data_IF_118724133958
#
_entry.id   IF_118724133958
#
_cell.length_a   1.000
_cell.length_b   1.000
_cell.length_c   1.000
_cell.angle_alpha   90.00
_cell.angle_beta   90.00
_cell.angle_gamma   90.00
#
_symmetry.space_group_name_H-M   'P 1'
#
loop_
_entity.id
_entity.type
_entity.pdbx_description
1 polymer ?
#
# COMPACT_ATOMS: atom_id res chain seq x y z
N UNK A 1 2.63 -23.58 23.11
CA UNK A 1 1.74 -23.11 22.56
C UNK A 1 1.81 -21.11 22.80
N UNK A 2 2.58 -20.73 21.90
CA UNK A 2 2.81 -19.57 22.39
C UNK A 2 1.37 -18.31 22.34
N UNK A 3 1.41 -17.71 23.40
CA UNK A 3 0.46 -16.50 23.44
C UNK A 3 0.79 -15.31 23.37
N UNK A 4 0.42 -14.53 22.39
CA UNK A 4 0.80 -13.36 22.10
C UNK A 4 -0.12 -12.23 23.04
N UNK A 5 0.34 -11.16 23.63
CA UNK A 5 -0.71 -10.22 24.21
C UNK A 5 -0.69 -8.86 23.77
N UNK A 6 -1.52 -8.44 22.44
CA UNK A 6 -1.60 -7.15 22.13
C UNK A 6 -2.25 -6.38 22.58
N UNK A 7 -2.11 -4.76 22.95
CA UNK A 7 -3.11 -4.43 23.04
C UNK A 7 -4.64 -4.04 22.10
N UNK A 8 -5.67 -3.77 22.99
CA UNK A 8 -6.64 -3.54 22.23
C UNK A 8 -7.25 -2.08 21.28
N UNK A 9 -6.91 -1.95 20.04
CA UNK A 9 -6.70 -0.77 19.85
C UNK A 9 -8.40 0.09 19.29
N UNK A 10 -9.14 -1.15 19.46
CA UNK A 10 -10.85 -1.17 19.52
C UNK A 10 -11.05 -1.52 17.73
N UNK A 11 -12.04 -1.31 17.21
CA UNK A 11 -12.40 -1.53 16.12
C UNK A 11 -12.81 -0.24 15.09
N UNK A 12 -13.05 1.19 15.20
CA UNK A 12 -12.91 1.80 14.39
C UNK A 12 -12.21 2.43 13.38
N UNK A 13 -12.46 1.39 12.60
CA UNK A 13 -11.60 1.49 11.52
C UNK A 13 -12.17 2.98 10.44
N UNK A 14 -10.41 3.55 9.62
CA UNK A 14 -10.61 4.50 8.85
C UNK A 14 -11.04 4.54 7.39
N UNK A 15 -11.78 2.84 7.24
CA UNK A 15 -11.94 2.31 5.68
C UNK A 15 -13.02 3.15 5.15
N UNK A 16 -14.33 3.56 6.39
CA UNK A 16 -15.29 4.44 5.46
C UNK A 16 -15.13 6.32 5.66
N UNK A 17 -14.20 6.71 6.11
CA UNK A 17 -13.22 8.31 6.37
C UNK A 17 -12.65 8.48 4.51
N UNK A 18 -13.36 9.84 4.22
CA UNK A 18 -12.73 10.55 3.08
C UNK A 18 -11.67 10.96 3.70
N UNK A 19 -10.43 10.80 3.56
CA UNK A 19 -9.36 11.12 4.56
C UNK A 19 -8.69 12.43 3.97
N UNK A 20 -9.05 12.83 2.21
CA UNK A 20 -8.77 14.23 1.47
C UNK A 20 -9.96 14.97 1.75
N UNK A 21 -11.20 14.59 2.48
CA UNK A 21 -12.15 16.36 3.02
C UNK A 21 -11.04 16.56 4.02
N UNK A 22 -11.62 18.19 4.03
CA UNK A 22 -11.17 18.95 4.82
C UNK A 22 -11.71 18.81 6.25
N UNK A 23 -12.61 18.12 6.41
CA UNK A 23 -13.07 17.22 7.95
C UNK A 23 -12.18 16.24 8.19
N UNK A 24 -11.37 15.83 7.69
CA UNK A 24 -10.85 14.65 8.25
C UNK A 24 -9.15 15.06 7.80
N UNK A 25 -9.12 16.32 7.62
CA UNK A 25 -7.53 16.55 7.12
C UNK A 25 -6.89 16.31 8.00
N UNK A 26 -7.14 16.89 9.58
CA UNK A 26 -6.34 16.10 11.02
C UNK A 26 -5.58 14.31 11.05
N UNK A 27 -7.00 13.62 10.63
CA UNK A 27 -6.57 12.53 10.22
C UNK A 27 -5.47 12.07 9.56
N UNK A 28 -5.66 12.63 8.03
CA UNK A 28 -4.63 12.30 7.22
C UNK A 28 -3.30 12.81 7.94
N UNK A 29 -3.18 13.49 8.28
CA UNK A 29 -1.69 14.10 8.59
C UNK A 29 -1.65 13.41 10.24
N UNK A 30 -2.13 13.03 10.96
CA UNK A 30 -1.98 12.10 11.75
C UNK A 30 -1.08 10.50 10.92
N UNK A 31 -2.69 10.11 10.46
CA UNK A 31 -1.82 9.21 9.56
C UNK A 31 -0.49 9.15 8.41
N UNK A 32 -0.06 10.44 8.29
CA UNK A 32 1.46 10.49 7.34
C UNK A 32 2.16 10.58 8.39
N UNK A 33 1.99 11.33 10.09
CA UNK A 33 3.03 11.25 10.65
C UNK A 33 3.53 10.12 11.73
N UNK A 34 2.57 8.66 11.54
CA UNK A 34 2.68 7.41 11.64
C UNK A 34 3.20 6.86 10.60
N UNK A 35 2.92 7.31 9.72
CA UNK A 35 3.71 6.24 8.69
C UNK A 35 5.19 6.70 8.58
N UNK A 36 5.88 8.09 8.75
CA UNK A 36 7.22 8.80 8.76
C UNK A 36 7.80 7.88 10.06
N UNK A 37 6.90 8.07 11.21
CA UNK A 37 7.38 7.47 12.23
C UNK A 37 8.06 6.07 11.72
N UNK A 38 6.94 4.90 11.58
CA UNK A 38 7.82 3.59 10.97
C UNK A 38 8.73 3.69 9.65
N UNK A 39 8.57 4.35 9.13
CA UNK A 39 9.03 4.72 7.79
C UNK A 39 11.10 4.76 8.27
N UNK A 40 11.19 5.51 9.68
CA UNK A 40 12.17 6.09 10.37
C UNK A 40 12.60 5.41 12.00
N UNK A 41 11.79 4.66 11.70
CA UNK A 41 12.23 3.96 13.32
C UNK A 41 13.22 2.88 13.21
N UNK A 42 14.10 2.63 14.17
CA UNK A 42 14.82 1.98 13.96
C UNK A 42 14.75 0.25 14.59
N UNK A 43 14.65 -0.57 13.47
CA UNK A 43 14.35 -1.85 13.51
C UNK A 43 15.15 -2.87 12.94
N UNK A 44 15.80 -3.71 14.16
CA UNK A 44 16.58 -4.32 14.03
C UNK A 44 16.53 -5.89 13.08
N UNK A 45 17.06 -6.26 12.28
CA UNK A 45 16.63 -7.37 11.34
C UNK A 45 15.23 -7.68 10.87
N UNK A 46 14.87 -6.56 9.62
CA UNK A 46 13.69 -6.15 9.27
C UNK A 46 14.02 -6.56 8.15
N UNK A 47 13.19 -8.19 7.25
CA UNK A 47 13.42 -8.56 5.79
C UNK A 47 13.45 -7.18 5.01
N UNK A 48 14.28 -7.91 4.25
CA UNK A 48 14.46 -7.09 2.90
C UNK A 48 14.04 -7.56 1.64
N UNK A 49 13.13 -6.31 0.76
CA UNK A 49 12.41 -7.04 -0.49
C UNK A 49 13.96 -6.70 -1.39
N UNK A 50 13.74 -7.37 -2.36
CA UNK A 50 14.65 -7.72 -3.37
C UNK A 50 13.74 -7.38 -4.63
N UNK A 51 14.31 -6.93 -5.99
CA UNK A 51 13.70 -7.00 -7.33
C UNK A 51 13.25 -8.41 -7.77
N UNK A 52 13.65 -9.47 -6.93
CA UNK A 52 13.09 -10.41 -7.54
C UNK A 52 11.33 -10.74 -7.18
N UNK A 53 11.49 -10.58 -5.51
CA UNK A 53 10.34 -10.48 -4.85
C UNK A 53 9.26 -9.58 -5.24
N UNK A 54 9.95 -8.62 -5.34
CA UNK A 54 8.86 -7.52 -6.31
C UNK A 54 8.02 -7.79 -7.37
N UNK A 55 8.75 -8.65 -8.31
CA UNK A 55 8.93 -9.06 -9.75
C UNK A 55 7.59 -10.17 -9.64
N UNK A 56 8.33 -11.27 -8.65
CA UNK A 56 7.55 -12.42 -8.51
C UNK A 56 5.55 -11.97 -8.03
N UNK A 57 5.69 -11.12 -7.05
CA UNK A 57 4.60 -10.55 -6.69
C UNK A 57 3.38 -9.95 -7.84
N UNK A 58 4.44 -9.26 -9.05
CA UNK A 58 3.82 -8.46 -9.87
C UNK A 58 3.72 -9.96 -10.96
N UNK A 59 4.17 -11.09 -11.35
CA UNK A 59 4.28 -11.98 -11.89
C UNK A 59 2.98 -12.48 -12.16
N UNK A 60 2.14 -12.44 -10.27
CA UNK A 60 1.08 -12.86 -9.87
C UNK A 60 -0.56 -12.74 -10.79
N UNK A 61 -0.23 -11.43 -11.26
CA UNK A 61 -1.22 -10.72 -11.61
C UNK A 61 -1.35 -11.22 -12.96
N UNK A 62 -0.63 -11.94 -14.26
CA UNK A 62 -0.41 -12.14 -15.27
C UNK A 62 -0.94 -13.78 -15.37
N UNK A 63 -0.22 -14.65 -14.29
CA UNK A 63 -0.60 -16.13 -14.52
C UNK A 63 -1.65 -16.40 -13.57
N UNK A 64 -1.96 -16.14 -12.39
CA UNK A 64 -3.18 -15.97 -12.08
C UNK A 64 -4.62 -15.18 -11.83
N UNK A 65 -4.46 -14.21 -12.10
CA UNK A 65 -5.47 -13.22 -11.97
C UNK A 65 -6.03 -13.12 -13.46
N UNK A 66 -4.99 -13.16 -14.50
CA UNK A 66 -5.45 -12.90 -16.08
C UNK A 66 -5.90 -14.09 -16.73
N UNK A 67 -4.55 -15.29 -16.18
CA UNK A 67 -4.80 -16.55 -16.75
C UNK A 67 -5.95 -17.61 -16.06
N UNK A 68 -5.58 -17.47 -14.87
CA UNK A 68 -6.32 -18.68 -14.63
C UNK A 68 -7.76 -18.29 -13.89
N UNK A 69 -7.61 -17.05 -13.10
CA UNK A 69 -8.97 -16.76 -12.69
C UNK A 69 -9.65 -15.63 -13.71
N UNK A 70 -9.69 -15.30 -14.80
CA UNK A 70 -10.54 -14.40 -16.04
C UNK A 70 -10.39 -15.82 -17.06
N UNK A 71 -9.60 -16.58 -17.04
CA UNK A 71 -9.52 -17.81 -18.10
C UNK A 71 -9.57 -16.83 -19.30
N UNK A 72 -8.38 -15.65 -19.20
CA UNK A 72 -8.05 -15.09 -20.69
C UNK A 72 -6.71 -15.44 -21.14
N UNK A 73 -6.35 -15.74 -22.28
CA UNK A 73 -5.23 -15.68 -22.95
C UNK A 73 -4.72 -14.32 -23.08
N UNK A 74 -3.36 -14.12 -21.77
CA UNK A 74 -2.78 -12.91 -22.23
C UNK A 74 -2.26 -11.86 -23.89
N UNK A 75 -3.02 -11.47 -24.44
CA UNK A 75 -2.42 -10.70 -25.82
C UNK A 75 -1.29 -10.02 -25.62
N UNK A 76 -1.69 -8.84 -25.06
CA UNK A 76 -0.54 -8.11 -24.41
C UNK A 76 0.38 -8.09 -23.59
N UNK A 77 1.68 -8.18 -24.13
CA UNK A 77 2.96 -8.45 -23.21
C UNK A 77 2.98 -6.95 -22.32
N UNK A 78 3.25 -6.97 -20.93
CA UNK A 78 3.09 -6.48 -19.69
C UNK A 78 5.00 -6.50 -19.70
N UNK A 79 5.28 -7.16 -19.73
CA UNK A 79 6.43 -7.54 -19.44
C UNK A 79 7.60 -5.90 -19.30
N UNK A 80 7.32 -5.01 -20.21
CA UNK A 80 7.90 -3.70 -20.15
C UNK A 80 7.58 -3.02 -19.41
N UNK A 81 6.13 -3.21 -18.76
CA UNK A 81 5.31 -2.21 -17.72
C UNK A 81 6.31 -2.73 -16.65
N UNK A 82 6.36 -4.00 -16.38
CA UNK A 82 6.79 -4.74 -15.26
C UNK A 82 8.19 -3.91 -14.93
N UNK A 83 8.71 -4.59 -16.17
CA UNK A 83 10.09 -3.98 -15.74
C UNK A 83 10.53 -2.43 -15.25
N UNK A 84 9.52 -1.59 -16.09
CA UNK A 84 9.48 -0.30 -15.77
C UNK A 84 9.29 0.09 -14.42
N UNK A 85 8.28 -0.53 -14.33
CA UNK A 85 7.63 -0.39 -12.27
C UNK A 85 9.11 -0.75 -11.49
N UNK A 86 9.50 -1.90 -11.66
CA UNK A 86 11.02 -2.77 -11.19
C UNK A 86 11.98 -1.91 -10.70
N UNK A 87 12.30 -0.81 -11.53
CA UNK A 87 13.24 0.25 -11.93
C UNK A 87 12.94 1.14 -11.35
N UNK A 88 11.90 1.90 -11.60
CA UNK A 88 11.38 3.22 -10.64
C UNK A 88 11.55 2.47 -8.98
N UNK A 89 10.77 1.82 -8.64
CA UNK A 89 10.79 1.13 -7.16
C UNK A 89 12.14 1.25 -6.70
N UNK A 90 12.96 0.33 -7.41
CA UNK A 90 14.06 0.45 -7.14
C UNK A 90 15.13 1.99 -6.89
N UNK A 91 14.04 2.96 -7.83
CA UNK A 91 15.03 4.37 -7.65
C UNK A 91 14.12 4.71 -6.35
N UNK A 92 13.67 4.95 -5.56
CA UNK A 92 12.93 5.42 -4.65
C UNK A 92 13.51 5.12 -3.40
N UNK A 93 13.41 6.16 -2.40
CA UNK A 93 13.93 6.05 -1.11
C UNK A 93 13.38 4.51 -0.69
N UNK A 94 14.10 3.56 0.25
CA UNK A 94 14.19 2.75 0.75
C UNK A 94 14.19 2.87 2.11
N UNK A 95 12.66 2.71 3.18
CA UNK A 95 12.82 2.58 4.28
C UNK A 95 12.18 1.65 5.05
N UNK A 96 11.62 1.72 6.43
CA UNK A 96 10.17 0.63 6.49
C UNK A 96 9.28 0.43 5.86
N UNK A 97 8.74 -0.52 5.56
CA UNK A 97 7.51 -0.92 4.60
C UNK A 97 6.46 -1.55 5.51
N UNK A 98 5.22 -1.12 5.81
CA UNK A 98 4.16 -1.59 6.45
C UNK A 98 3.49 -2.47 5.83
N UNK A 99 3.82 -2.14 4.23
CA UNK A 99 3.40 -3.41 3.20
C UNK A 99 1.79 -3.34 2.52
N UNK A 100 0.91 -3.21 4.09
CA UNK A 100 -0.32 -2.81 4.04
C UNK A 100 -0.83 -1.73 4.70
N UNK A 101 0.25 -0.41 4.69
CA UNK A 101 -0.60 0.97 5.40
C UNK A 101 -1.92 1.10 4.15
N UNK A 102 -3.18 0.68 4.85
CA UNK A 102 -4.04 1.17 4.04
C UNK A 102 -5.27 1.57 5.33
N UNK A 103 -5.91 2.58 4.60
CA UNK A 103 -7.21 2.97 5.66
C UNK A 103 -7.73 1.83 6.68
N UNK A 104 -7.98 0.57 6.02
CA UNK A 104 -8.68 -0.47 6.82
C UNK A 104 -7.27 -0.87 8.06
N UNK A 105 -6.40 -0.57 8.37
CA UNK A 105 -5.63 -0.78 9.06
C UNK A 105 -5.14 -0.14 9.73
N UNK A 106 -5.85 1.51 9.12
CA UNK A 106 -5.48 2.68 10.30
C UNK A 106 -6.93 2.60 11.57
N UNK A 107 -6.97 2.40 12.37
CA UNK A 107 -7.62 2.91 13.69
C UNK A 107 -7.62 4.25 13.96
N UNK A 108 -8.97 4.57 14.58
CA UNK A 108 -9.55 6.09 15.58
C UNK A 108 -9.21 5.21 16.62
N UNK A 109 -8.32 5.95 17.51
CA UNK A 109 -8.41 5.39 18.89
C UNK A 109 -9.23 6.91 19.75
N UNK A 110 -9.08 6.28 21.21
CA UNK A 110 -10.46 6.62 21.97
C UNK A 110 -9.84 7.75 22.09
N UNK A 111 -8.75 8.58 22.22
CA UNK A 111 -7.77 9.59 22.48
C UNK A 111 -7.75 10.48 20.65
N UNK A 112 -8.34 9.94 19.86
CA UNK A 112 -8.47 10.75 19.08
C UNK A 112 -7.25 10.78 18.09
N UNK A 113 -6.34 9.82 17.94
CA UNK A 113 -5.10 9.13 17.78
C UNK A 113 -5.47 8.33 16.67
N UNK A 114 -4.46 8.06 15.77
CA UNK A 114 -4.70 6.91 14.75
C UNK A 114 -3.48 5.60 15.49
N UNK A 115 -3.92 4.23 15.47
CA UNK A 115 -3.83 3.12 15.64
C UNK A 115 -3.08 2.91 14.31
N UNK A 116 -1.95 1.97 14.06
CA UNK A 116 -1.48 0.62 13.17
C UNK A 116 -2.06 -0.30 13.35
N UNK A 117 -2.63 -1.40 12.60
CA UNK A 117 -2.46 -2.64 12.73
C UNK A 117 -2.15 -3.83 11.76
N UNK A 118 -1.93 -4.70 11.70
CA UNK A 118 -1.58 -6.12 10.55
C UNK A 118 0.06 -5.34 10.18
N UNK A 119 0.34 -5.38 10.82
CA UNK A 119 2.39 -4.85 10.40
C UNK A 119 3.14 -6.32 10.66
N UNK A 120 2.50 -7.34 10.16
CA UNK A 120 3.29 -8.70 10.16
C UNK A 120 4.04 -8.89 8.80
N UNK A 121 3.81 -7.76 7.91
CA UNK A 121 4.54 -8.30 6.80
C UNK A 121 5.43 -7.20 6.68
N UNK A 122 5.78 -6.57 7.60
CA UNK A 122 6.73 -5.17 8.05
C UNK A 122 7.91 -5.29 7.17
N UNK A 123 8.42 -4.59 6.16
CA UNK A 123 9.99 -4.96 5.47
C UNK A 123 10.57 -3.90 5.21
N UNK A 124 11.79 -3.80 4.74
CA UNK A 124 12.44 -2.73 4.07
C UNK A 124 12.43 -2.59 2.78
N UNK A 125 11.61 -1.31 2.16
CA UNK A 125 11.05 -1.61 0.68
C UNK A 125 10.91 0.07 0.57
N UNK A 126 10.55 0.02 -1.09
CA UNK A 126 10.42 1.43 -1.54
C UNK A 126 9.26 1.81 -0.99
N UNK A 127 9.14 3.57 -0.59
CA UNK A 127 8.26 4.51 -0.08
C UNK A 127 6.91 4.33 -0.52
N UNK A 128 6.89 4.45 -1.95
CA UNK A 128 6.13 4.51 -2.95
C UNK A 128 4.46 3.08 -2.29
N UNK A 129 5.13 1.96 -2.00
CA UNK A 129 3.84 0.94 -1.77
C UNK A 129 3.11 1.45 -0.83
N UNK A 130 3.61 2.09 0.62
CA UNK A 130 2.73 2.45 1.65
C UNK A 130 2.09 3.68 1.59
N UNK A 131 2.32 4.65 0.73
CA UNK A 131 1.79 5.88 0.17
C UNK A 131 0.74 5.51 -0.93
N UNK A 132 1.03 4.45 -1.87
CA UNK A 132 0.03 3.12 -2.89
C UNK A 132 -1.29 3.22 -1.95
N UNK A 133 -1.00 2.83 -0.55
CA UNK A 133 -1.91 1.76 0.07
C UNK A 133 -3.19 2.99 0.65
N UNK A 134 -2.44 4.55 0.99
CA UNK A 134 -2.92 5.35 1.42
C UNK A 134 -4.16 6.40 0.60
N UNK A 135 -3.63 6.53 -0.82
CA UNK A 135 -4.03 7.27 -1.44
C UNK A 135 -4.53 6.79 -2.42
N UNK A 136 -3.77 5.27 -3.74
CA UNK A 136 -4.91 4.62 -4.23
C UNK A 136 -5.51 3.88 -3.68
N UNK A 137 -6.30 3.74 -2.91
CA UNK A 137 -7.08 2.09 -2.45
C UNK A 137 -8.62 2.46 -3.23
N UNK A 138 -8.68 0.92 -3.38
CA UNK A 138 -9.78 1.09 -4.42
C UNK A 138 -11.45 1.60 -3.73
N UNK A 139 -11.29 1.62 -2.91
CA UNK A 139 -12.99 2.76 -2.18
C UNK A 139 -12.74 4.40 -2.49
N UNK A 140 -12.23 4.93 -2.54
CA UNK A 140 -12.55 6.17 -2.69
C UNK A 140 -11.21 6.87 -3.79
N UNK A 141 -11.61 7.53 -5.33
CA UNK A 141 -10.93 7.96 -6.17
C UNK A 141 -10.45 9.63 -5.59
N UNK A 142 -9.12 9.75 -6.04
CA UNK A 142 -8.71 11.15 -5.26
C UNK A 142 -8.38 11.68 -6.73
N UNK A 143 -8.11 13.04 -7.31
CA UNK A 143 -7.57 13.46 -7.94
C UNK A 143 -6.13 13.37 -7.29
N UNK A 144 -5.23 13.67 -8.75
CA UNK A 144 -3.56 13.88 -9.13
C UNK A 144 -3.19 15.09 -8.24
N UNK A 145 -4.37 16.27 -7.87
CA UNK A 145 -4.06 17.43 -7.44
C UNK A 145 -4.37 17.61 -6.03
N UNK A 146 -5.16 16.74 -5.45
CA UNK A 146 -5.31 16.34 -4.64
C UNK A 146 -4.68 15.29 -3.33
N UNK A 147 -3.95 14.40 -4.09
CA UNK A 147 -3.06 13.38 -3.73
C UNK A 147 -1.68 14.11 -3.57
N UNK A 148 -1.10 15.21 -4.37
CA UNK A 148 0.16 16.01 -4.64
C UNK A 148 0.28 17.13 -3.76
N UNK A 149 -1.26 17.71 -2.88
CA UNK A 149 -1.35 18.61 -2.24
C UNK A 149 -0.32 18.22 -0.73
N UNK A 150 -1.15 16.31 -0.78
CA UNK A 150 -1.05 16.03 0.95
C UNK A 150 0.05 15.76 0.73
N UNK A 151 1.07 15.50 -0.60
CA UNK A 151 2.24 14.99 -0.25
C UNK A 151 3.41 16.13 0.47
N UNK A 152 3.62 17.08 0.01
CA UNK A 152 3.89 18.51 0.52
C UNK A 152 4.12 18.13 2.00
N UNK A 153 3.17 17.92 2.51
CA UNK A 153 3.36 17.47 4.58
C UNK A 153 4.23 16.23 4.42
N UNK A 154 4.04 15.21 3.65
CA UNK A 154 5.08 14.32 3.68
C UNK A 154 6.22 14.38 4.02
N UNK A 155 6.53 15.30 2.82
CA UNK A 155 7.71 15.72 2.03
C UNK A 155 8.73 16.48 3.31
N UNK A 156 7.63 17.37 4.04
CA UNK A 156 8.27 18.24 4.87
C UNK A 156 8.55 17.05 6.50
N UNK A 157 7.75 16.03 6.35
CA UNK A 157 7.62 15.00 7.78
C UNK A 157 9.34 14.24 7.65
N UNK A 158 9.51 13.69 6.75
CA UNK A 158 10.79 12.91 6.16
C UNK A 158 12.14 13.39 5.84
N UNK A 159 12.02 15.55 5.71
CA UNK A 159 12.97 15.84 4.70
C UNK A 159 13.15 15.49 3.81
N UNK A 160 13.01 15.08 3.10
CA UNK A 160 12.55 14.64 1.69
C UNK A 160 12.98 16.19 0.74
N UNK A 161 14.41 15.97 -0.26
CA UNK A 161 14.75 17.23 -0.96
C UNK A 161 13.96 16.41 -2.72
N UNK A 162 12.63 16.49 -2.72
CA UNK A 162 11.94 16.27 -3.47
C UNK A 162 10.73 16.83 -3.63
N UNK A 163 10.21 17.59 -4.71
CA UNK A 163 8.93 18.16 -5.26
C UNK A 163 7.98 17.03 -4.48
N UNK A 164 6.99 17.45 -4.69
CA UNK A 164 5.46 16.51 -4.36
C UNK A 164 5.27 15.76 -5.72
N UNK A 165 5.63 16.47 -7.18
CA UNK A 165 5.11 15.48 -8.33
C UNK A 165 5.87 14.63 -8.48
N UNK A 166 7.25 14.61 -7.93
CA UNK A 166 8.47 13.20 -8.27
C UNK A 166 7.66 12.61 -6.76
N UNK A 167 7.11 13.03 -5.83
CA UNK A 167 6.95 11.83 -4.78
C UNK A 167 5.46 11.06 -5.61
N UNK A 168 4.81 11.85 -5.84
CA UNK A 168 3.74 11.53 -6.61
C UNK A 168 3.95 10.45 -7.60
N UNK A 169 4.86 10.65 -8.11
CA UNK A 169 5.45 8.94 -9.29
C UNK A 169 5.71 8.47 -8.55
N UNK A 170 6.19 8.34 -7.15
CA UNK A 170 6.68 7.23 -6.21
C UNK A 170 5.16 5.91 -5.77
N UNK A 171 4.26 7.20 -5.73
CA UNK A 171 3.00 6.74 -5.40
C UNK A 171 2.59 5.84 -6.59
N UNK A 172 2.51 6.65 -7.70
CA UNK A 172 1.93 5.78 -9.37
C UNK A 172 2.57 4.41 -9.56
N UNK A 173 4.18 4.63 -9.24
CA UNK A 173 4.63 3.23 -9.35
C UNK A 173 4.38 1.80 -8.32
N UNK A 174 4.62 2.55 -6.74
CA UNK A 174 3.74 1.85 -5.75
C UNK A 174 2.45 1.12 -6.08
N UNK A 175 1.94 1.88 -6.52
CA UNK A 175 0.11 1.77 -6.62
C UNK A 175 0.36 0.56 -7.78
N UNK A 176 0.93 0.56 -9.17
CA UNK A 176 1.08 -0.36 -9.86
C UNK A 176 1.71 -1.68 -9.26
N UNK A 177 2.65 -1.96 -8.55
CA UNK A 177 2.95 -2.86 -7.91
C UNK A 177 2.13 -3.88 -6.91
N UNK A 178 1.23 -2.74 -6.07
CA UNK A 178 0.63 -3.50 -5.11
C UNK A 178 -0.70 -3.51 -5.58
N UNK A 179 -1.37 -2.91 -6.65
CA UNK A 179 -2.63 -3.58 -7.17
C UNK A 179 -2.30 -4.87 -8.25
N UNK A 180 -0.95 -4.75 -8.96
CA UNK A 180 -0.95 -6.74 -9.57
C UNK A 180 -0.43 -7.54 -8.71
N UNK A 181 0.30 -7.59 -7.37
CA UNK A 181 -0.27 -7.94 -5.89
C UNK A 181 -1.62 -8.20 -5.67
N UNK A 182 -2.01 -7.42 -5.38
CA UNK A 182 -3.58 -7.91 -4.58
C UNK A 182 -4.10 -8.50 -5.70
N UNK A 183 -4.55 -7.89 -6.91
CA UNK A 183 -5.21 -8.70 -8.05
C UNK A 183 -4.49 -10.27 -8.24
N UNK A 184 -3.15 -10.74 -8.24
CA UNK A 184 -3.03 -12.46 -7.89
C UNK A 184 -3.34 -12.86 -6.56
N UNK A 185 -3.19 -12.03 -5.89
CA UNK A 185 -3.72 -12.49 -3.86
C UNK A 185 -4.52 -12.83 -4.15
N UNK A 186 -6.00 -12.37 -4.12
CA UNK A 186 -7.38 -12.41 -4.14
C UNK A 186 -7.87 -13.60 -4.88
N UNK A 187 -7.37 -13.73 -5.90
CA UNK A 187 -7.61 -14.37 -7.09
C UNK A 187 -7.15 -15.90 -7.03
N UNK A 188 -5.72 -16.18 -5.89
CA UNK A 188 -4.87 -17.23 -5.83
C UNK A 188 -6.05 -17.85 -4.60
N UNK A 189 -6.48 -16.87 -3.56
CA UNK A 189 -7.23 -17.50 -2.34
C UNK A 189 -8.43 -17.94 -2.90
N UNK A 190 -8.96 -16.94 -3.49
CA UNK A 190 -10.51 -17.75 -4.41
C UNK A 190 -10.26 -19.06 -5.04
N UNK A 191 -9.32 -18.87 -5.70
CA UNK A 191 -9.15 -20.66 -6.88
C UNK A 191 -8.59 -21.82 -5.16
N UNK A 192 -7.76 -21.20 -4.66
CA UNK A 192 -6.97 -22.58 -3.67
C UNK A 192 -8.64 -22.39 -2.53
N UNK A 193 -9.32 -21.95 -2.37
CA UNK A 193 -10.10 -22.29 -1.03
C UNK A 193 -11.60 -21.87 -1.30
N UNK A 194 -11.91 -20.81 -2.51
CA UNK A 194 -13.52 -21.21 -2.99
C UNK A 194 -13.83 -19.90 -2.33
N UNK A 195 -13.10 -19.24 -1.25
CA UNK A 195 -13.46 -18.12 -0.44
C UNK A 195 -13.48 -16.92 -1.24
N UNK A 196 -15.10 -16.29 -1.36
CA UNK A 196 -15.40 -15.34 -2.18
C UNK A 196 -15.10 -13.42 -1.28
N UNK A 197 -14.28 -13.76 -0.18
CA UNK A 197 -13.91 -12.52 0.66
C UNK A 197 -13.14 -11.54 -0.24
N UNK A 198 -13.73 -10.14 -0.51
CA UNK A 198 -13.17 -9.13 -1.25
C UNK A 198 -13.14 -8.98 -2.65
N UNK A 199 -13.42 -10.49 -3.57
CA UNK A 199 -14.00 -10.55 -4.55
C UNK A 199 -14.39 -9.60 -5.70
N UNK A 200 -15.20 -8.54 -4.66
CA UNK A 200 -16.25 -7.61 -5.14
C UNK A 200 -15.28 -6.99 -5.52
N UNK A 201 -14.11 -6.36 -4.71
CA UNK A 201 -12.95 -5.41 -4.74
C UNK A 201 -12.24 -5.63 -6.04
N UNK A 202 -12.34 -6.73 -6.86
CA UNK A 202 -11.35 -6.92 -7.83
C UNK A 202 -11.65 -5.66 -8.95
N UNK A 203 -13.17 -5.53 -8.97
CA UNK A 203 -13.39 -4.56 -10.28
C UNK A 203 -13.48 -3.07 -9.63
N UNK A 204 -12.84 -2.98 -8.69
CA UNK A 204 -12.46 -1.45 -8.26
C UNK A 204 -10.89 -1.28 -8.16
N UNK A 205 -10.32 -2.50 -8.10
CA UNK A 205 -8.52 -2.48 -7.98
C UNK A 205 -7.91 -2.10 -9.70
#
# INVERSE_FOLDING_TARGET
LGVNIQEDLGDSSLIDLDLLSNENSELLNKSLSILAKIQTANIPQIPKLDQDSLLAQMNSFESIFIKDFLSIDPHVDISRLKNEAIEELLNQPWMNCHFDFERRNLLLLNDGEVGVVDYQDLCSGPVGIDLAGLFIDHYIKYSTKTITSSLVYYGQLLQINSDPDSIFEWVRWGAIQRNMRILGTLSKIYLDTGRTFRLKDLKTI
#
